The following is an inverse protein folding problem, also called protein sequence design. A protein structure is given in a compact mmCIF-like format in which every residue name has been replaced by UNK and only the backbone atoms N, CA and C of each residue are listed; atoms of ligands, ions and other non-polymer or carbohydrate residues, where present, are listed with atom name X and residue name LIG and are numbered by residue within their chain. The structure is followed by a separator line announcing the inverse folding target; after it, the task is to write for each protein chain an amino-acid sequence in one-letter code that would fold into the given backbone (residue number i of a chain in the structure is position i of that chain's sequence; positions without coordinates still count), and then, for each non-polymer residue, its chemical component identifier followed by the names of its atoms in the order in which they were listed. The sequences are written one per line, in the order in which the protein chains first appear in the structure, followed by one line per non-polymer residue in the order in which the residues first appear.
data_IF_297475001804
#
_entry.id   IF_297475001804
#
_cell.length_a   1.000
_cell.length_b   1.000
_cell.length_c   1.000
_cell.angle_alpha   90.00
_cell.angle_beta   90.00
_cell.angle_gamma   90.00
#
_symmetry.space_group_name_H-M   'P 1'
#
loop_
_entity.id
_entity.type
_entity.pdbx_description
1 polymer ?
#
# COMPACT_ATOMS: atom_id res chain seq x y z
N UNK A 1 -0.34 -4.69 -9.12
CA UNK A 1 -0.44 -3.65 -9.94
C UNK A 1 0.24 -3.70 -11.06
N UNK A 2 1.59 -3.15 -10.52
CA UNK A 2 2.27 -3.65 -11.83
C UNK A 2 2.41 -4.22 -12.73
N UNK A 3 2.66 -5.27 -11.98
CA UNK A 3 2.95 -6.89 -12.70
C UNK A 3 1.93 -6.99 -13.72
N UNK A 4 0.34 -6.35 -13.48
CA UNK A 4 -0.78 -6.47 -13.99
C UNK A 4 -0.36 -5.96 -15.40
N UNK A 5 -0.28 -4.77 -15.05
CA UNK A 5 0.06 -3.66 -16.50
C UNK A 5 1.26 -4.15 -17.30
N UNK A 6 2.44 -4.46 -16.43
CA UNK A 6 3.04 -5.05 -17.12
C UNK A 6 3.13 -5.99 -18.37
N UNK A 7 2.31 -7.44 -17.80
CA UNK A 7 1.42 -7.96 -18.48
C UNK A 7 0.91 -7.53 -19.74
N UNK A 8 0.04 -6.70 -19.62
CA UNK A 8 -1.08 -6.34 -20.56
C UNK A 8 -0.14 -5.62 -21.45
N UNK A 9 1.11 -4.80 -20.90
CA UNK A 9 1.67 -4.00 -21.66
C UNK A 9 2.39 -4.90 -22.52
N UNK A 10 3.12 -6.05 -22.06
CA UNK A 10 4.03 -7.62 -23.09
C UNK A 10 2.83 -7.83 -24.24
N UNK A 11 1.73 -8.04 -23.78
CA UNK A 11 0.52 -8.99 -24.52
C UNK A 11 0.38 -7.78 -26.05
N UNK A 12 0.38 -6.70 -25.73
CA UNK A 12 0.16 -5.26 -26.67
C UNK A 12 1.12 -5.35 -27.65
N UNK A 13 2.22 -5.47 -26.61
CA UNK A 13 3.52 -5.25 -27.97
C UNK A 13 3.33 -6.53 -28.68
N UNK A 14 2.84 -7.93 -28.25
CA UNK A 14 3.46 -9.18 -29.35
C UNK A 14 4.95 -10.06 -28.14
N UNK A 15 4.90 -9.67 -27.05
CA UNK A 15 6.29 -9.85 -26.44
C UNK A 15 6.21 -10.53 -25.51
N UNK A 16 4.65 -10.61 -25.13
CA UNK A 16 4.14 -11.58 -23.50
C UNK A 16 4.55 -13.37 -23.75
N UNK A 17 4.33 -13.71 -25.02
CA UNK A 17 5.13 -15.51 -25.05
C UNK A 17 6.47 -15.16 -24.73
N UNK A 18 7.08 -14.46 -25.26
CA UNK A 18 8.75 -14.39 -25.40
C UNK A 18 9.53 -13.98 -23.78
N UNK A 19 8.23 -13.58 -23.03
CA UNK A 19 9.00 -13.30 -21.23
C UNK A 19 8.12 -13.66 -20.71
N UNK A 20 9.22 -14.36 -20.08
CA UNK A 20 8.76 -15.21 -17.97
C UNK A 20 8.33 -13.97 -17.36
N UNK A 21 7.13 -13.70 -16.59
CA UNK A 21 7.22 -12.89 -15.64
C UNK A 21 7.17 -13.32 -14.09
N UNK A 22 7.89 -13.30 -13.16
CA UNK A 22 7.40 -13.83 -12.02
C UNK A 22 7.58 -12.70 -10.69
N UNK A 23 6.43 -12.65 -10.24
CA UNK A 23 6.07 -12.16 -8.88
C UNK A 23 6.61 -12.60 -8.11
N UNK A 24 7.63 -11.55 -6.97
CA UNK A 24 8.39 -12.18 -5.76
C UNK A 24 7.46 -11.73 -4.98
N UNK A 25 7.07 -13.15 -3.67
CA UNK A 25 6.65 -12.12 -2.49
C UNK A 25 7.42 -12.81 -1.25
N UNK A 26 7.33 -11.80 -0.19
CA UNK A 26 8.42 -12.37 0.84
C UNK A 26 7.42 -13.89 1.97
N UNK A 27 6.15 -13.10 1.50
CA UNK A 27 5.15 -13.82 2.06
C UNK A 27 4.94 -15.56 1.65
N UNK A 28 4.06 -16.12 2.43
CA UNK A 28 3.51 -17.07 1.63
C UNK A 28 2.19 -17.53 1.13
N UNK A 29 1.76 -15.88 0.66
CA UNK A 29 0.45 -15.63 -0.32
C UNK A 29 1.26 -14.51 -0.90
N UNK A 30 0.72 -14.26 -2.33
CA UNK A 30 1.00 -12.72 -3.21
C UNK A 30 0.44 -11.85 -2.41
N UNK A 31 -0.55 -11.60 -1.01
CA UNK A 31 -0.19 -9.97 -0.72
C UNK A 31 -0.85 -10.58 1.04
N UNK A 32 -0.47 -9.17 2.20
CA UNK A 32 -0.86 -9.41 2.79
C UNK A 32 -1.80 -9.42 3.40
N UNK A 33 -3.01 -9.09 2.76
CA UNK A 33 -4.53 -9.29 3.34
C UNK A 33 -5.60 -10.20 2.74
N UNK A 34 -5.54 -11.63 3.40
CA UNK A 34 -5.50 -12.27 2.92
C UNK A 34 -7.12 -12.69 1.63
N UNK A 35 -8.34 -11.59 1.74
CA UNK A 35 -9.45 -11.60 0.71
C UNK A 35 -8.27 -11.25 -0.22
N UNK A 36 -7.16 -10.00 -0.19
CA UNK A 36 -6.45 -9.24 -1.49
C UNK A 36 -6.08 -10.29 -2.14
N UNK A 37 -5.23 -11.31 -1.53
CA UNK A 37 -4.53 -12.24 -1.95
C UNK A 37 -5.38 -13.71 -2.72
N UNK A 38 -6.52 -14.03 -2.23
CA UNK A 38 -7.72 -14.75 -2.75
C UNK A 38 -8.40 -14.04 -3.69
N UNK A 39 -8.51 -12.73 -4.60
CA UNK A 39 -8.61 -12.04 -5.51
C UNK A 39 -7.57 -12.29 -6.31
N UNK A 40 -6.03 -12.05 -6.04
CA UNK A 40 -5.06 -11.35 -7.26
C UNK A 40 -4.29 -12.89 -7.66
N UNK A 41 -4.29 -14.04 -6.66
CA UNK A 41 -3.34 -14.86 -6.85
C UNK A 41 -4.17 -15.98 -8.26
N UNK A 42 -5.23 -15.99 -8.56
CA UNK A 42 -6.09 -16.53 -9.65
C UNK A 42 -6.07 -16.22 -10.67
N UNK A 43 -5.60 -14.54 -10.78
CA UNK A 43 -5.40 -13.39 -12.15
C UNK A 43 -4.02 -13.46 -12.60
N UNK A 44 -3.08 -13.42 -11.17
CA UNK A 44 -2.05 -14.09 -11.85
C UNK A 44 -1.82 -15.23 -12.48
N UNK A 45 -2.02 -16.36 -11.87
CA UNK A 45 -2.11 -17.54 -12.46
C UNK A 45 -3.04 -17.71 -13.88
N UNK A 46 -4.35 -17.25 -14.08
CA UNK A 46 -4.85 -17.02 -15.44
C UNK A 46 -4.16 -16.26 -16.61
N UNK A 47 -3.26 -15.05 -16.08
CA UNK A 47 -2.13 -14.50 -17.00
C UNK A 47 -1.21 -15.69 -17.39
N UNK A 48 -0.38 -16.44 -16.88
CA UNK A 48 0.17 -17.22 -16.78
C UNK A 48 1.73 -16.18 -16.26
N UNK A 49 1.21 -15.83 -14.53
CA UNK A 49 2.57 -15.36 -14.59
C UNK A 49 2.69 -16.20 -13.39
N UNK A 50 4.19 -16.59 -12.96
CA UNK A 50 4.85 -17.40 -11.96
C UNK A 50 4.43 -16.63 -10.49
N UNK A 51 4.24 -17.06 -9.40
CA UNK A 51 3.91 -16.56 -8.27
C UNK A 51 5.54 -17.42 -7.37
N UNK A 52 6.93 -16.42 -6.78
CA UNK A 52 7.49 -17.40 -6.02
C UNK A 52 7.29 -16.26 -5.27
N UNK A 53 6.92 -17.67 -3.73
CA UNK A 53 6.42 -16.85 -2.27
C UNK A 53 7.50 -17.40 -1.34
N UNK A 54 7.74 -17.06 -0.22
CA UNK A 54 8.54 -17.16 1.01
C UNK A 54 10.05 -16.59 0.07
N UNK A 55 10.39 -16.16 -0.79
CA UNK A 55 11.35 -15.00 -1.49
C UNK A 55 11.41 -13.88 -0.93
N UNK A 56 12.77 -13.51 0.37
CA UNK A 56 13.00 -12.24 1.16
C UNK A 56 14.32 -11.62 0.18
N UNK A 57 14.27 -11.15 -0.70
CA UNK A 57 15.29 -10.24 -1.07
C UNK A 57 16.78 -10.06 0.11
N UNK A 58 17.73 -10.62 -0.61
CA UNK A 58 18.83 -10.23 0.64
C UNK A 58 19.81 -10.28 -0.25
N UNK A 59 20.03 -10.19 -1.67
CA UNK A 59 21.23 -9.47 -2.10
C UNK A 59 20.66 -9.59 -3.93
N UNK A 60 21.53 -8.61 -4.15
CA UNK A 60 21.14 -8.51 -5.99
C UNK A 60 22.98 -8.11 -6.26
N UNK A 61 23.19 -9.38 -6.82
CA UNK A 61 24.81 -9.72 -8.36
C UNK A 61 24.08 -8.88 -9.47
N UNK A 62 24.22 -7.76 -9.91
CA UNK A 62 23.67 -6.96 -11.11
C UNK A 62 24.75 -7.25 -12.43
N UNK A 63 26.13 -8.07 -12.13
CA UNK A 63 27.04 -8.67 -13.36
C UNK A 63 26.48 -9.62 -13.68
N UNK A 64 25.81 -10.81 -13.01
CA UNK A 64 25.85 -11.76 -12.95
C UNK A 64 23.93 -11.83 -13.28
N UNK A 65 23.36 -10.90 -13.11
CA UNK A 65 22.09 -10.74 -13.00
C UNK A 65 20.82 -11.52 -12.42
N UNK A 66 21.48 -11.95 -11.25
CA UNK A 66 21.01 -12.71 -9.78
C UNK A 66 20.24 -12.25 -8.56
N UNK A 67 18.70 -12.02 -8.26
CA UNK A 67 18.73 -11.58 -6.64
C UNK A 67 18.79 -13.03 -6.40
N UNK A 68 18.71 -12.76 -4.98
CA UNK A 68 19.04 -13.75 -4.02
C UNK A 68 18.46 -13.64 -3.13
N UNK A 69 17.70 -14.97 -2.33
CA UNK A 69 16.84 -14.37 -0.92
C UNK A 69 17.38 -15.41 -0.03
N UNK A 70 16.99 -14.23 0.82
CA UNK A 70 17.74 -14.96 2.85
C UNK A 70 17.24 -16.34 3.12
N UNK A 71 16.09 -17.33 2.05
CA UNK A 71 15.57 -18.61 2.25
C UNK A 71 17.02 -19.17 1.52
N UNK A 72 17.84 -18.57 0.88
CA UNK A 72 18.79 -19.40 -0.25
C UNK A 72 18.25 -19.28 -1.36
N UNK A 73 17.37 -19.11 -1.72
CA UNK A 73 17.08 -19.34 -3.41
C UNK A 73 17.58 -18.10 -4.43
N UNK A 74 17.69 -18.55 -5.74
CA UNK A 74 18.75 -17.77 -6.45
C UNK A 74 17.70 -17.72 -7.36
N UNK A 75 17.46 -16.57 -8.37
CA UNK A 75 17.02 -16.36 -9.87
C UNK A 75 17.23 -15.49 -10.39
N UNK A 76 17.58 -15.92 -11.66
CA UNK A 76 18.24 -14.75 -12.74
C UNK A 76 17.35 -13.88 -13.32
N UNK A 77 17.39 -12.87 -13.89
CA UNK A 77 15.94 -11.91 -14.44
C UNK A 77 16.96 -11.19 -15.66
N UNK A 78 16.36 -10.47 -16.36
CA UNK A 78 16.97 -9.59 -17.12
C UNK A 78 16.08 -8.35 -17.30
N UNK A 79 14.85 -7.84 -16.30
CA UNK A 79 14.74 -6.90 -15.95
C UNK A 79 14.10 -7.49 -13.97
N UNK A 80 14.63 -6.39 -13.41
CA UNK A 80 14.41 -6.59 -12.06
C UNK A 80 13.71 -5.27 -11.56
N UNK A 81 12.38 -5.36 -11.07
CA UNK A 81 11.62 -4.69 -10.53
C UNK A 81 11.25 -4.40 -8.88
N UNK A 82 11.94 -3.71 -8.12
CA UNK A 82 11.62 -3.92 -6.99
C UNK A 82 10.79 -3.18 -5.79
N UNK A 83 10.38 -2.99 -5.20
CA UNK A 83 9.40 -2.28 -3.89
C UNK A 83 10.60 -2.80 -2.64
N UNK A 84 11.51 -1.59 -2.38
CA UNK A 84 12.42 -1.78 -1.41
C UNK A 84 11.85 -1.36 0.22
N UNK A 85 12.45 -2.24 0.88
CA UNK A 85 11.65 -2.21 2.81
C UNK A 85 12.19 -0.86 3.39
N UNK A 86 10.67 -0.19 3.18
CA UNK A 86 10.46 0.86 4.09
C UNK A 86 10.88 1.31 5.88
N UNK A 87 11.51 2.04 6.04
CA UNK A 87 11.61 2.62 7.14
C UNK A 87 11.30 3.68 7.93
N UNK A 88 11.03 4.30 8.32
CA UNK A 88 10.28 5.79 9.21
C UNK A 88 11.38 6.61 8.96
N UNK A 89 11.37 7.90 8.87
CA UNK A 89 12.03 9.33 8.74
C UNK A 89 13.03 9.44 9.57
N UNK A 90 14.14 9.63 8.89
CA UNK A 90 15.58 9.74 10.18
C UNK A 90 14.97 10.77 11.20
N UNK A 91 13.97 11.92 10.48
CA UNK A 91 14.33 13.05 11.99
C UNK A 91 13.54 12.61 12.93
N UNK A 92 12.56 11.48 12.83
CA UNK A 92 11.63 11.08 13.72
C UNK A 92 12.02 10.02 14.35
N UNK A 93 13.35 9.26 13.78
CA UNK A 93 14.58 9.01 14.90
C UNK A 93 15.56 9.81 16.09
N UNK A 94 15.75 10.57 15.39
CA UNK A 94 16.55 11.92 15.83
C UNK A 94 15.60 12.31 17.01
N UNK A 95 14.54 13.01 17.01
CA UNK A 95 14.00 13.78 17.34
C UNK A 95 13.61 12.48 18.81
N UNK A 96 13.95 11.16 18.78
CA UNK A 96 13.68 9.87 20.14
C UNK A 96 12.14 10.10 19.73
N UNK A 97 11.58 9.96 18.78
CA UNK A 97 9.45 9.99 18.39
C UNK A 97 9.56 8.47 17.85
N UNK A 98 10.55 8.03 17.60
CA UNK A 98 10.22 6.79 16.53
C UNK A 98 10.38 5.51 17.38
N UNK A 99 9.57 4.88 17.13
CA UNK A 99 10.20 3.13 17.62
C UNK A 99 11.24 2.31 16.37
N UNK A 100 11.51 1.51 16.98
CA UNK A 100 12.54 0.28 16.33
C UNK A 100 12.86 0.61 14.63
N UNK A 101 11.35 1.14 14.48
CA UNK A 101 12.13 0.89 12.65
C UNK A 101 11.59 2.40 11.93
N UNK A 102 11.32 3.43 13.12
CA UNK A 102 11.40 4.76 13.15
C UNK A 102 10.15 5.19 12.70
N UNK A 103 9.10 5.12 12.72
CA UNK A 103 7.66 5.18 12.79
C UNK A 103 7.31 5.79 14.17
N UNK A 104 6.14 7.08 14.36
CA UNK A 104 5.41 7.46 15.38
C UNK A 104 4.92 5.94 16.29
N UNK A 105 5.22 6.14 17.27
CA UNK A 105 4.28 5.27 18.01
C UNK A 105 3.10 6.35 18.27
N UNK A 106 2.10 5.31 17.48
CA UNK A 106 0.94 5.99 17.61
C UNK A 106 -0.60 5.60 17.95
N UNK A 107 -1.86 6.13 18.60
CA UNK A 107 -2.82 5.16 19.14
C UNK A 107 -3.57 5.37 18.06
N UNK A 108 -3.96 4.17 17.96
CA UNK A 108 -4.54 4.19 16.67
C UNK A 108 -5.99 4.27 16.37
N UNK A 109 -6.27 5.30 17.48
CA UNK A 109 -7.81 5.65 16.87
C UNK A 109 -7.81 7.41 16.91
N UNK A 110 -6.61 7.45 17.86
CA UNK A 110 -6.91 9.06 17.98
C UNK A 110 -5.92 9.62 17.27
N UNK A 111 -4.95 8.70 16.57
CA UNK A 111 -3.95 9.58 15.79
C UNK A 111 -2.46 10.04 17.00
N UNK A 112 -3.05 10.26 18.19
CA UNK A 112 -1.72 10.68 18.78
C UNK A 112 -0.77 9.72 19.43
N UNK A 113 0.62 10.88 19.24
CA UNK A 113 1.60 10.15 19.71
C UNK A 113 1.64 9.57 21.25
N UNK A 114 2.31 8.27 21.53
CA UNK A 114 1.94 7.88 22.76
C UNK A 114 3.42 8.15 23.57
N UNK A 115 4.02 8.94 23.09
CA UNK A 115 5.16 9.43 23.94
C UNK A 115 4.98 10.97 23.97
N UNK A 116 4.23 11.83 23.23
CA UNK A 116 4.31 13.53 23.87
C UNK A 116 2.60 13.48 23.34
N UNK A 117 1.84 13.68 24.28
CA UNK A 117 -0.09 13.85 24.01
C UNK A 117 -0.34 15.44 22.65
N UNK A 118 0.81 16.00 23.16
CA UNK A 118 1.05 17.48 22.37
C UNK A 118 1.66 17.09 20.37
N UNK A 119 1.53 15.78 20.38
CA UNK A 119 2.28 15.04 18.98
C UNK A 119 0.88 14.43 18.37
N UNK A 120 1.32 14.77 17.37
CA UNK A 120 0.40 13.52 16.44
C UNK A 120 0.77 13.08 15.00
N UNK A 121 0.43 12.00 14.96
CA UNK A 121 1.29 11.28 13.53
C UNK A 121 0.02 10.87 12.77
N UNK A 122 0.66 11.45 10.94
CA UNK A 122 -0.53 11.15 9.98
C UNK A 122 -0.09 10.45 9.17
N UNK A 123 -0.20 8.97 8.26
CA UNK A 123 -0.30 8.84 7.19
C UNK A 123 0.91 7.97 7.55
N UNK A 124 2.11 7.82 6.78
CA UNK A 124 3.09 6.86 6.46
C UNK A 124 4.06 7.08 7.68
N UNK A 125 3.76 8.56 8.45
CA UNK A 125 5.02 8.38 9.31
C UNK A 125 4.51 7.79 10.79
N UNK A 126 2.85 7.56 10.80
CA UNK A 126 2.54 6.65 12.21
C UNK A 126 2.94 5.04 11.93
N UNK A 127 3.11 4.47 13.11
CA UNK A 127 3.03 3.17 13.07
C UNK A 127 1.57 2.12 12.87
N UNK A 128 0.48 2.67 12.33
CA UNK A 128 -0.79 2.11 12.45
C UNK A 128 -0.88 0.77 12.29
N UNK A 129 -1.83 0.83 12.36
CA UNK A 129 -1.52 -1.31 12.09
C UNK A 129 -2.88 -1.33 10.85
N UNK A 130 -2.78 -0.35 9.81
CA UNK A 130 -3.67 -0.19 8.60
C UNK A 130 -2.33 -0.23 7.44
N UNK A 131 -3.12 -0.89 6.03
CA UNK A 131 -2.61 -0.49 5.77
C UNK A 131 -1.79 1.18 5.09
N UNK A 132 -0.44 1.33 4.57
CA UNK A 132 -0.04 2.94 4.54
C UNK A 132 -0.59 3.31 3.14
N UNK A 133 -1.14 4.64 3.24
CA UNK A 133 -1.92 5.16 1.81
C UNK A 133 -2.35 6.36 1.79
N UNK A 134 -2.37 6.98 0.44
CA UNK A 134 -3.00 8.54 0.78
C UNK A 134 -4.15 8.46 0.95
N UNK A 135 -5.16 7.55 1.29
CA UNK A 135 -6.44 7.25 1.84
C UNK A 135 -6.68 7.51 2.99
N UNK A 136 -5.50 6.28 3.78
CA UNK A 136 -5.67 6.71 5.85
C UNK A 136 -4.98 7.87 5.74
N UNK A 137 -3.84 8.21 5.39
CA UNK A 137 -3.39 9.69 5.52
C UNK A 137 -4.47 10.46 5.13
N UNK A 138 -5.34 11.34 4.11
CA UNK A 138 -6.51 12.04 4.25
C UNK A 138 -7.35 11.54 5.83
N UNK A 139 -7.87 10.27 5.69
CA UNK A 139 -9.22 10.32 6.17
C UNK A 139 -8.44 10.42 8.03
N UNK A 140 -7.32 10.23 8.00
CA UNK A 140 -6.92 10.07 9.95
C UNK A 140 -5.93 11.55 9.88
N UNK A 141 -5.94 12.42 8.63
CA UNK A 141 -6.12 14.30 9.22
C UNK A 141 -6.59 14.37 9.28
N UNK A 142 -8.19 14.64 9.02
CA UNK A 142 -9.61 14.91 9.32
C UNK A 142 -9.91 14.83 10.59
N UNK A 143 -9.64 13.57 11.30
CA UNK A 143 -9.60 13.42 12.42
C UNK A 143 -8.96 14.30 13.28
N UNK A 144 -7.68 14.55 13.16
CA UNK A 144 -6.17 14.55 13.51
C UNK A 144 -7.13 16.22 13.96
N UNK A 145 -7.55 17.05 12.88
CA UNK A 145 -7.53 18.44 12.47
C UNK A 145 -8.97 18.40 13.77
N UNK A 146 -9.57 17.27 13.36
CA UNK A 146 -11.65 17.44 13.98
C UNK A 146 -10.75 17.27 15.98
N UNK A 147 -9.96 16.77 15.96
CA UNK A 147 -9.37 16.33 17.57
C UNK A 147 -9.47 17.59 18.05
N UNK A 148 -8.26 17.98 17.53
CA UNK A 148 -6.98 19.89 17.48
C UNK A 148 -7.95 20.65 17.98
N UNK A 149 -9.69 21.08 17.09
CA UNK A 149 -10.23 21.91 16.93
C UNK A 149 -11.25 21.29 18.44
N UNK A 150 -11.68 20.28 18.86
CA UNK A 150 -12.59 19.95 19.66
C UNK A 150 -12.16 20.24 20.72
N UNK A 151 -10.40 20.42 21.02
CA UNK A 151 -9.74 19.97 22.26
C UNK A 151 -9.80 21.69 22.36
N UNK A 152 -9.51 22.40 21.85
CA UNK A 152 -9.23 24.05 21.96
C UNK A 152 -10.11 24.84 21.81
N UNK A 153 -11.58 24.62 21.83
CA UNK A 153 -13.06 24.30 22.46
C UNK A 153 -13.76 23.79 23.21
N UNK A 154 -12.88 23.07 23.96
CA UNK A 154 -13.33 22.35 25.12
C UNK A 154 -14.31 21.42 24.69
N UNK A 155 -14.76 20.66 23.60
CA UNK A 155 -16.07 19.59 23.44
C UNK A 155 -15.70 18.30 24.55
N UNK A 156 -16.69 18.35 24.86
CA UNK A 156 -16.71 16.33 25.49
C UNK A 156 -16.56 15.37 24.51
N UNK A 157 -17.33 15.50 23.36
CA UNK A 157 -17.19 14.58 22.13
C UNK A 157 -15.53 14.62 21.33
N UNK A 158 -14.31 13.53 21.24
CA UNK A 158 -13.47 13.76 20.34
C UNK A 158 -13.31 12.86 19.27
N UNK A 159 -13.30 13.33 17.92
CA UNK A 159 -13.21 12.05 17.32
C UNK A 159 -12.02 11.22 17.03
N UNK A 160 -12.68 10.00 16.68
CA UNK A 160 -11.80 8.58 15.84
C UNK A 160 -11.49 8.23 14.95
N UNK A 161 -10.41 7.64 14.78
CA UNK A 161 -10.05 7.35 13.11
C UNK A 161 -10.51 5.81 13.54
N UNK A 162 -11.29 4.84 12.62
CA UNK A 162 -11.82 3.56 12.51
C UNK A 162 -10.95 2.86 11.26
N UNK A 163 -9.97 3.25 11.16
CA UNK A 163 -8.91 2.58 10.36
C UNK A 163 -9.20 2.36 8.98
N UNK A 164 -9.98 3.55 8.20
CA UNK A 164 -10.71 3.97 6.74
C UNK A 164 -9.39 3.96 5.83
N UNK A 165 -9.30 2.99 4.94
CA UNK A 165 -8.44 3.05 3.62
C UNK A 165 -9.42 2.78 2.68
N UNK A 166 -8.97 3.13 1.44
CA UNK A 166 -9.72 2.80 -0.19
C UNK A 166 -8.46 2.80 -0.93
N UNK A 167 -8.24 2.34 -1.49
CA UNK A 167 -7.35 1.94 -2.68
C UNK A 167 -8.01 1.31 -4.03
N UNK A 168 -7.23 1.23 -5.14
CA UNK A 168 -7.42 1.05 -6.32
C UNK A 168 -6.26 -0.37 -6.64
N UNK A 169 -6.61 -1.76 -7.44
CA UNK A 169 -6.07 -2.05 -7.74
C UNK A 169 -6.23 -2.58 -9.07
N UNK A 170 -4.94 -2.08 -10.30
CA UNK A 170 -5.67 -2.13 -11.57
C UNK A 170 -4.70 -3.67 -12.32
N UNK A 171 -6.13 -4.04 -12.60
CA UNK A 171 -5.36 -5.27 -13.31
C UNK A 171 -5.14 -5.60 -14.70
N UNK A 172 -5.14 -4.30 -15.55
CA UNK A 172 -4.54 -4.37 -16.90
C UNK A 172 -5.84 -3.98 -17.73
N UNK A 173 -5.90 -4.29 -19.46
CA UNK A 173 -6.97 -4.22 -20.02
C UNK A 173 -7.64 -3.02 -19.73
N UNK A 174 -7.74 -1.83 -19.18
CA UNK A 174 -8.29 -0.90 -18.81
C UNK A 174 -9.77 -1.02 -17.36
N UNK A 175 -9.28 -1.95 -17.05
CA UNK A 175 -10.10 -2.69 -16.19
C UNK A 175 -9.21 -2.43 -14.69
N UNK A 176 -9.94 -2.16 -13.05
CA UNK A 176 -9.12 -2.02 -11.73
C UNK A 176 -10.25 -2.61 -10.34
N UNK A 177 -9.79 -2.90 -9.70
CA UNK A 177 -10.89 -3.20 -8.51
C UNK A 177 -10.49 -2.28 -7.44
N UNK A 178 -11.66 -1.77 -6.69
CA UNK A 178 -11.86 -1.06 -5.77
C UNK A 178 -11.44 -1.84 -4.31
N UNK A 179 -10.71 -1.49 -3.56
CA UNK A 179 -10.73 -1.87 -2.39
C UNK A 179 -10.45 -1.17 -1.31
N UNK A 180 -11.62 -1.08 -0.35
CA UNK A 180 -12.39 -0.33 0.50
C UNK A 180 -12.04 -1.07 1.92
N UNK A 181 -11.91 -0.72 3.10
CA UNK A 181 -11.71 -1.53 4.59
C UNK A 181 -11.52 -0.83 5.84
N UNK A 182 -11.82 -1.41 6.72
CA UNK A 182 -11.25 -0.64 8.10
C UNK A 182 -11.00 -1.32 9.27
N UNK A 183 -10.38 -0.95 10.58
CA UNK A 183 -10.05 -1.90 11.32
C UNK A 183 -11.26 -2.98 12.05
N UNK A 184 -12.46 -3.35 11.61
CA UNK A 184 -13.29 -4.01 11.76
C UNK A 184 -13.80 -4.81 10.56
N UNK A 185 -13.79 -4.12 9.45
CA UNK A 185 -14.32 -4.44 7.67
C UNK A 185 -13.25 -5.03 6.87
N UNK A 186 -13.31 -6.39 7.12
CA UNK A 186 -12.09 -6.55 5.51
C UNK A 186 -12.85 -6.49 4.40
N UNK A 187 -11.45 -6.18 3.44
CA UNK A 187 -11.95 -5.53 2.44
C UNK A 187 -12.91 -6.55 1.33
N UNK A 188 -13.36 -6.55 0.61
CA UNK A 188 -14.41 -7.25 -0.63
C UNK A 188 -13.79 -6.44 -1.69
N UNK A 189 -13.52 -7.50 -2.32
CA UNK A 189 -12.99 -6.95 -3.74
C UNK A 189 -14.29 -7.55 -5.00
N UNK A 190 -14.92 -6.32 -5.41
CA UNK A 190 -15.72 -6.45 -6.45
C UNK A 190 -14.67 -7.34 -7.90
N UNK A 191 -14.96 -7.67 -9.07
CA UNK A 191 -14.46 -8.00 -9.93
C UNK A 191 -14.35 -6.94 -10.48
N UNK A 192 -12.96 -6.92 -11.12
CA UNK A 192 -12.43 -6.09 -11.81
C UNK A 192 -13.22 -5.53 -13.35
N UNK A 193 -13.01 -4.25 -13.52
CA UNK A 193 -14.27 -3.82 -14.76
C UNK A 193 -13.36 -2.32 -14.78
N UNK A 194 -14.42 -1.77 -16.08
CA UNK A 194 -13.96 -0.14 -16.33
C UNK A 194 -14.52 0.53 -15.48
N UNK A 195 -15.18 0.51 -15.19
CA UNK A 195 -16.34 1.63 -14.03
C UNK A 195 -15.27 2.09 -12.80
N UNK A 196 -13.93 1.16 -12.65
CA UNK A 196 -13.54 1.16 -11.37
C UNK A 196 -11.75 1.95 -12.04
N UNK A 197 -11.57 1.49 -13.16
CA UNK A 197 -10.25 2.08 -13.93
C UNK A 197 -10.48 3.59 -14.30
N UNK A 198 -11.71 4.13 -14.09
CA UNK A 198 -12.19 5.35 -14.89
C UNK A 198 -12.53 5.85 -14.20
N UNK A 199 -13.15 5.46 -12.15
CA UNK A 199 -13.15 6.27 -11.42
C UNK A 199 -11.36 6.34 -10.74
N UNK A 200 -10.52 5.53 -10.73
CA UNK A 200 -9.04 5.79 -10.14
C UNK A 200 -8.51 7.04 -11.30
N UNK A 201 -8.71 6.80 -12.90
CA UNK A 201 -8.34 7.63 -13.49
C UNK A 201 -8.68 9.21 -13.57
N UNK A 202 -10.06 9.24 -12.89
CA UNK A 202 -10.58 10.40 -12.76
C UNK A 202 -10.36 11.29 -11.53
N UNK A 203 -10.28 10.63 -10.46
CA UNK A 203 -9.76 10.68 -8.97
C UNK A 203 -7.94 11.34 -9.30
N UNK A 204 -7.03 10.95 -10.02
CA UNK A 204 -5.73 11.30 -10.18
C UNK A 204 -5.90 12.75 -10.64
N UNK A 205 -6.94 12.92 -12.05
CA UNK A 205 -6.49 14.22 -12.33
C UNK A 205 -7.44 15.67 -11.57
N UNK A 206 -8.26 14.80 -10.52
CA UNK A 206 -8.75 15.97 -9.74
C UNK A 206 -7.85 15.83 -8.73
N UNK A 207 -7.24 15.03 -8.18
CA UNK A 207 -6.54 14.82 -6.93
C UNK A 207 -6.22 15.86 -6.08
N UNK A 208 -5.85 16.95 -6.85
CA UNK A 208 -4.93 18.14 -6.30
C UNK A 208 -6.06 19.54 -6.27
N UNK A 209 -7.03 19.08 -6.80
CA UNK A 209 -8.42 19.50 -6.79
C UNK A 209 -9.51 20.02 -5.49
N UNK A 210 -9.23 18.36 -4.71
CA UNK A 210 -9.88 17.82 -4.03
C UNK A 210 -9.24 17.31 -2.24
N UNK A 211 -8.38 16.85 -2.57
CA UNK A 211 -7.89 16.30 -1.75
C UNK A 211 -7.06 17.39 -0.97
N UNK A 212 -6.19 17.99 -1.06
CA UNK A 212 -4.99 19.05 -0.27
C UNK A 212 -5.55 20.10 -0.05
N UNK A 213 -7.31 20.45 -0.68
CA UNK A 213 -8.08 21.47 -0.28
C UNK A 213 -8.67 21.20 0.42
N UNK A 214 -8.98 19.59 0.96
CA UNK A 214 -9.83 19.74 2.24
C UNK A 214 -11.42 19.80 1.71
N UNK A 215 -11.86 19.54 0.18
CA UNK A 215 -12.56 19.41 -0.10
C UNK A 215 -14.01 18.27 -0.01
N UNK A 216 -13.22 17.09 0.42
CA UNK A 216 -13.45 15.79 0.55
C UNK A 216 -12.56 15.67 2.10
#
# INVERSE_FOLDING_TARGET
EFTFLLEDYLRQHGLREQTEIVYLSALSRVFPIENIANFADPLLHERGIRTELRFTPSAIDAPAKVIRSAEGAALPYDLLVLVPPHRGAQIVCEAGLGDTLGWVPTDRETLQCTLDPNIYAVGDAADLPISKSGSAAHFGAKVVANRIIAELLHRHELPRYTGEVMCFIETGQGQASQVVFDYNHPPQLPAPNQLYHYEKTLFNRFYWYLVPNGVV
#
